data_IF_549662825343
#
_entry.id   IF_549662825343
#
_cell.length_a   1.000
_cell.length_b   1.000
_cell.length_c   1.000
_cell.angle_alpha   90.00
_cell.angle_beta   90.00
_cell.angle_gamma   90.00
#
_symmetry.space_group_name_H-M   'P 1'
#
loop_
_entity.id
_entity.type
_entity.pdbx_description
1 polymer ?
#
# COMPACT_ATOMS: atom_id res chain seq x y z
N UNK A 1 7.13 26.70 -13.99
CA UNK A 1 6.63 28.44 -13.80
C UNK A 1 5.44 28.11 -13.07
N UNK A 2 5.83 27.85 -11.57
CA UNK A 2 3.96 27.59 -10.71
C UNK A 2 4.64 28.27 -9.39
N UNK A 3 5.65 29.71 -9.33
CA UNK A 3 5.68 30.58 -8.18
C UNK A 3 4.66 31.55 -8.58
N UNK A 4 3.29 30.99 -8.68
CA UNK A 4 2.51 31.91 -8.47
C UNK A 4 2.53 32.51 -6.85
N UNK A 5 2.59 34.18 -6.95
CA UNK A 5 2.76 34.82 -5.45
C UNK A 5 2.01 34.10 -4.72
N UNK A 6 2.51 33.48 -3.46
CA UNK A 6 1.42 32.68 -2.75
C UNK A 6 0.81 34.30 -1.89
N UNK A 7 -0.50 34.13 -1.76
CA UNK A 7 -1.78 34.25 -1.12
C UNK A 7 -1.34 36.19 -0.96
N UNK A 8 -2.33 37.11 -1.25
CA UNK A 8 -2.28 38.93 -0.59
C UNK A 8 -2.01 38.05 1.34
N UNK A 9 -0.92 38.89 1.52
CA UNK A 9 -0.71 38.98 2.60
C UNK A 9 -1.60 39.58 4.09
N UNK A 10 -2.66 40.68 3.33
CA UNK A 10 -3.61 40.86 3.97
C UNK A 10 -4.74 39.95 3.72
N UNK A 11 -4.76 38.65 3.10
CA UNK A 11 -6.59 37.88 2.83
C UNK A 11 -6.18 37.10 3.77
N UNK A 12 -7.58 36.96 4.88
CA UNK A 12 -7.65 36.25 6.38
C UNK A 12 -7.00 36.69 7.37
N UNK A 13 -5.58 37.75 7.61
CA UNK A 13 -4.81 38.13 8.35
C UNK A 13 -5.03 39.58 8.92
N UNK A 14 -4.73 39.83 9.92
CA UNK A 14 -5.28 40.92 10.40
C UNK A 14 -3.69 42.11 9.93
N UNK A 15 -3.99 43.66 9.16
CA UNK A 15 -3.09 44.08 8.31
C UNK A 15 -3.14 45.16 8.95
N UNK A 16 -2.31 45.90 9.33
CA UNK A 16 -1.74 47.50 9.91
C UNK A 16 -2.62 48.43 8.69
N UNK A 17 -3.15 49.53 9.20
CA UNK A 17 -4.12 50.55 7.53
C UNK A 17 -3.27 51.45 8.18
N UNK A 18 -3.43 52.41 6.88
CA UNK A 18 -2.93 54.03 7.28
C UNK A 18 -1.52 54.08 7.23
N UNK A 19 -1.21 54.85 8.32
CA UNK A 19 0.46 55.40 8.46
C UNK A 19 1.07 53.98 9.01
N UNK A 20 0.65 53.20 9.88
CA UNK A 20 1.50 51.95 10.39
C UNK A 20 1.79 50.93 8.94
N UNK A 21 0.59 50.86 7.94
CA UNK A 21 1.04 50.06 6.69
C UNK A 21 2.04 50.42 5.93
N UNK A 22 1.95 52.21 5.76
CA UNK A 22 3.64 52.58 5.25
C UNK A 22 4.92 52.68 6.06
N UNK A 23 4.55 52.42 6.85
CA UNK A 23 5.37 52.08 8.16
C UNK A 23 6.46 50.64 7.97
N UNK A 24 5.56 49.75 8.32
CA UNK A 24 5.60 48.50 7.99
C UNK A 24 5.88 48.19 6.62
N UNK A 25 5.67 48.75 5.83
CA UNK A 25 6.25 48.17 4.05
C UNK A 25 7.94 49.03 4.03
N UNK A 26 8.23 49.38 4.73
CA UNK A 26 9.12 50.29 4.81
C UNK A 26 10.32 49.79 5.37
N UNK A 27 9.90 49.21 6.40
CA UNK A 27 11.09 48.50 7.65
C UNK A 27 10.88 46.83 7.47
N UNK A 28 10.02 46.16 7.13
CA UNK A 28 10.00 44.89 6.99
C UNK A 28 11.22 45.01 5.82
N UNK A 29 11.73 43.72 5.94
CA UNK A 29 12.53 42.90 5.39
C UNK A 29 11.33 42.10 3.43
N UNK A 30 10.49 41.62 4.01
CA UNK A 30 9.62 41.33 2.85
C UNK A 30 7.93 41.80 2.87
N UNK A 31 7.77 42.78 2.32
CA UNK A 31 6.40 43.52 2.37
C UNK A 31 5.60 42.38 2.62
N UNK A 32 5.65 41.33 1.29
CA UNK A 32 4.59 40.17 0.99
C UNK A 32 4.46 39.44 1.88
N UNK A 33 5.38 39.78 3.32
CA UNK A 33 4.64 38.64 4.57
C UNK A 33 3.63 39.21 4.97
N UNK A 34 3.01 37.95 5.73
CA UNK A 34 1.47 38.36 6.66
C UNK A 34 2.00 38.40 8.06
N UNK A 35 1.13 38.83 9.00
CA UNK A 35 1.38 38.95 10.18
C UNK A 35 0.66 37.59 10.97
N UNK A 36 0.49 36.78 10.26
CA UNK A 36 0.16 35.69 10.62
C UNK A 36 -1.85 35.25 11.64
N UNK A 37 -1.98 36.68 11.99
CA UNK A 37 -2.89 37.11 13.09
C UNK A 37 -4.21 36.64 12.23
N UNK A 38 -4.83 35.29 12.44
CA UNK A 38 -6.16 35.35 11.45
C UNK A 38 -7.53 36.30 12.08
N UNK A 39 -8.29 36.93 11.11
CA UNK A 39 -8.98 37.65 11.35
C UNK A 39 -10.46 36.57 11.76
N UNK A 40 -10.38 37.72 13.40
CA UNK A 40 -11.62 36.95 14.36
C UNK A 40 -13.27 36.19 14.03
N UNK A 41 -13.51 37.54 12.30
CA UNK A 41 -14.76 37.29 11.96
C UNK A 41 -14.59 35.91 10.78
N UNK A 42 -13.92 35.72 10.19
CA UNK A 42 -13.56 34.40 9.20
C UNK A 42 -12.89 33.03 10.15
N UNK A 43 -12.61 33.33 11.04
CA UNK A 43 -11.75 32.26 12.09
C UNK A 43 -12.66 31.61 12.92
N UNK A 44 -13.28 30.04 12.69
CA UNK A 44 -14.40 30.19 13.47
C UNK A 44 -15.58 30.23 14.00
N UNK A 45 -15.89 31.38 12.42
CA UNK A 45 -17.45 31.79 12.89
C UNK A 45 -18.04 31.61 11.52
N UNK A 46 -19.50 31.88 11.67
CA UNK A 46 -20.37 31.29 12.70
C UNK A 46 -19.42 29.58 12.86
N UNK A 47 -19.51 29.20 14.39
CA UNK A 47 -19.52 27.91 14.64
C UNK A 47 -20.72 27.08 14.23
N UNK A 48 -20.47 26.22 13.05
CA UNK A 48 -21.77 26.37 12.41
C UNK A 48 -22.80 24.87 13.17
N UNK A 49 -23.84 24.75 13.34
CA UNK A 49 -24.36 23.52 13.47
C UNK A 49 -24.00 22.77 12.09
N UNK A 50 -22.59 21.89 12.32
CA UNK A 50 -22.74 20.78 11.29
C UNK A 50 -23.74 19.98 11.14
N UNK A 51 -24.84 20.01 10.10
CA UNK A 51 -25.98 19.15 10.24
C UNK A 51 -24.91 17.85 9.70
N UNK A 52 -24.89 17.21 10.83
CA UNK A 52 -24.47 15.51 10.73
C UNK A 52 -24.47 14.66 9.72
N UNK A 53 -25.09 14.71 8.60
CA UNK A 53 -25.62 14.25 7.90
C UNK A 53 -25.05 12.56 7.97
N UNK A 54 -24.87 11.68 9.09
CA UNK A 54 -23.86 10.49 8.77
C UNK A 54 -24.16 9.90 7.35
N UNK A 55 -23.32 8.92 6.84
CA UNK A 55 -23.36 8.63 5.77
C UNK A 55 -24.54 7.08 5.97
N UNK A 56 -24.86 7.48 4.30
CA UNK A 56 -26.11 6.50 4.09
C UNK A 56 -26.20 5.01 4.40
N UNK A 57 -26.64 4.52 5.98
CA UNK A 57 -26.38 3.15 5.91
C UNK A 57 -27.28 2.38 4.38
N UNK A 58 -26.34 1.75 3.65
CA UNK A 58 -27.17 0.28 3.27
C UNK A 58 -28.17 0.09 3.93
N UNK A 59 -29.78 0.48 3.97
CA UNK A 59 -30.54 -0.15 4.49
C UNK A 59 -31.33 -0.92 4.39
N UNK A 60 -31.09 -1.36 2.70
CA UNK A 60 -31.76 -2.67 2.33
C UNK A 60 -30.92 -3.48 1.47
N UNK A 61 -30.95 -4.89 1.86
CA UNK A 61 -30.18 -6.04 1.15
C UNK A 61 -28.71 -6.06 2.15
N UNK A 62 -28.56 -5.63 3.12
CA UNK A 62 -27.26 -5.21 3.94
C UNK A 62 -27.15 -6.30 5.04
N UNK A 63 -26.58 -7.69 4.51
CA UNK A 63 -27.26 -8.74 6.30
C UNK A 63 -25.30 -8.52 6.74
N UNK A 64 -25.08 -8.40 7.93
CA UNK A 64 -24.18 -8.33 8.72
C UNK A 64 -22.74 -9.49 8.27
N UNK A 65 -23.29 -10.94 8.38
CA UNK A 65 -22.20 -11.87 7.88
C UNK A 65 -21.49 -11.74 6.33
N UNK A 66 -22.38 -10.48 5.86
CA UNK A 66 -21.30 -10.71 3.92
C UNK A 66 -20.41 -9.25 4.19
N UNK A 67 -20.66 -8.21 5.07
CA UNK A 67 -19.92 -7.35 5.40
C UNK A 67 -18.71 -7.38 6.60
N UNK A 68 -19.09 -8.67 7.22
CA UNK A 68 -17.65 -9.09 8.46
C UNK A 68 -16.50 -9.24 7.92
N UNK A 69 -15.67 -8.45 7.80
CA UNK A 69 -14.26 -8.82 7.42
C UNK A 69 -13.73 -9.00 8.37
N UNK A 70 -13.73 -8.98 9.88
CA UNK A 70 -12.99 -9.33 11.15
C UNK A 70 -13.60 -11.11 11.56
N UNK A 71 -14.39 -11.53 10.58
CA UNK A 71 -14.76 -12.99 11.03
C UNK A 71 -14.19 -13.47 9.63
N UNK A 72 -14.24 -12.96 8.62
CA UNK A 72 -12.74 -13.64 7.27
C UNK A 72 -11.90 -13.04 7.47
N UNK A 73 -10.98 -13.21 8.38
CA UNK A 73 -9.68 -13.20 7.96
C UNK A 73 -8.85 -14.14 7.87
N UNK A 74 -7.96 -13.83 6.92
CA UNK A 74 -6.97 -14.59 6.27
C UNK A 74 -6.06 -16.05 7.52
N UNK A 75 -5.97 -17.04 7.16
CA UNK A 75 -5.94 -17.91 8.20
C UNK A 75 -3.85 -17.83 7.77
N UNK A 76 -3.36 -17.64 9.13
CA UNK A 76 -1.74 -18.40 8.59
C UNK A 76 -1.61 -19.31 8.36
N UNK A 77 -0.82 -19.79 6.90
CA UNK A 77 -0.40 -21.25 6.68
C UNK A 77 0.89 -21.70 7.28
N UNK A 78 1.29 -22.44 7.81
CA UNK A 78 1.91 -22.84 8.53
C UNK A 78 2.73 -24.31 7.71
N UNK A 79 3.82 -24.34 7.11
CA UNK A 79 3.94 -25.38 6.45
C UNK A 79 5.51 -25.54 7.12
N UNK A 80 5.51 -26.89 7.41
CA UNK A 80 6.76 -27.80 8.21
C UNK A 80 8.06 -28.26 7.86
N UNK A 81 8.82 -28.63 7.98
CA UNK A 81 10.06 -29.91 7.14
C UNK A 81 9.59 -30.94 6.68
N UNK A 82 8.63 -31.85 7.56
CA UNK A 82 8.10 -32.96 6.85
C UNK A 82 6.74 -32.81 6.11
N UNK A 83 5.89 -31.81 6.38
CA UNK A 83 5.08 -31.18 5.53
C UNK A 83 5.29 -31.01 4.20
N UNK A 84 6.38 -30.19 3.74
CA UNK A 84 6.88 -29.67 2.47
C UNK A 84 7.66 -31.02 1.92
N UNK A 85 7.98 -32.29 2.56
CA UNK A 85 8.90 -33.21 1.93
C UNK A 85 7.90 -34.05 1.25
N UNK A 86 6.71 -34.43 1.94
CA UNK A 86 5.69 -35.23 1.41
C UNK A 86 4.57 -34.34 0.18
N UNK A 87 4.56 -32.67 0.44
CA UNK A 87 4.09 -32.25 -1.07
C UNK A 87 4.41 -32.20 -2.08
N UNK A 88 6.14 -31.63 -1.51
CA UNK A 88 6.86 -32.22 -3.10
C UNK A 88 6.86 -33.47 -3.70
N UNK A 89 6.75 -34.32 -2.90
CA UNK A 89 6.62 -35.70 -3.63
C UNK A 89 5.47 -35.91 -4.27
N UNK A 90 4.52 -35.88 -3.93
CA UNK A 90 3.18 -35.89 -4.65
C UNK A 90 2.98 -34.68 -5.50
N UNK A 91 3.19 -33.21 -5.35
CA UNK A 91 3.68 -32.46 -6.76
C UNK A 91 4.40 -33.31 -7.53
N UNK A 92 5.54 -34.04 -7.34
CA UNK A 92 6.33 -34.40 -8.21
C UNK A 92 5.87 -35.22 -9.19
N UNK A 93 4.69 -36.23 -8.96
CA UNK A 93 4.31 -37.25 -9.69
C UNK A 93 2.94 -36.46 -10.36
N UNK A 94 2.85 -36.93 -11.96
CA UNK A 94 1.90 -35.89 -12.38
C UNK A 94 0.43 -37.04 -11.48
N UNK A 95 -0.39 -35.86 -11.39
CA UNK A 95 -1.72 -36.10 -10.73
C UNK A 95 -2.89 -36.67 -12.23
N UNK A 96 -2.47 -37.71 -12.88
CA UNK A 96 -3.36 -38.43 -13.58
C UNK A 96 -4.72 -38.47 -12.47
N UNK A 97 -5.42 -37.31 -12.86
CA UNK A 97 -6.64 -37.66 -11.80
C UNK A 97 -7.57 -38.43 -12.40
N UNK A 98 -7.57 -39.83 -12.46
CA UNK A 98 -8.57 -40.42 -13.15
C UNK A 98 -9.90 -40.26 -12.30
N UNK A 99 -10.83 -40.07 -13.27
CA UNK A 99 -12.42 -40.06 -13.14
C UNK A 99 -12.64 -40.89 -11.90
N UNK A 100 -13.55 -40.48 -10.71
CA UNK A 100 -14.03 -41.21 -9.64
C UNK A 100 -14.56 -42.63 -10.36
N UNK A 101 -14.36 -43.74 -10.08
CA UNK A 101 -15.10 -45.07 -10.21
C UNK A 101 -16.18 -44.87 -9.32
N UNK A 102 -17.16 -45.40 -9.27
CA UNK A 102 -18.28 -45.32 -8.35
C UNK A 102 -18.38 -46.99 -7.74
N UNK A 103 -18.51 -47.13 -6.59
CA UNK A 103 -18.59 -48.36 -5.72
C UNK A 103 -17.51 -47.73 -4.22
N UNK A 104 -17.48 -49.18 -3.73
CA UNK A 104 -16.78 -49.18 -2.21
C UNK A 104 -15.17 -49.28 -2.35
N UNK A 105 -14.85 -49.00 -3.83
CA UNK A 105 -13.57 -48.86 -3.66
C UNK A 105 -12.61 -46.92 -4.06
N UNK A 106 -13.66 -46.22 -3.62
CA UNK A 106 -13.62 -44.87 -3.50
C UNK A 106 -13.20 -44.55 -1.92
N UNK A 107 -13.52 -45.22 -0.63
CA UNK A 107 -13.20 -44.69 0.34
C UNK A 107 -11.85 -44.86 0.57
N UNK A 108 -10.89 -45.67 -0.57
CA UNK A 108 -9.74 -46.02 -0.04
C UNK A 108 -8.95 -44.76 -1.09
N UNK A 109 -9.62 -43.80 -1.56
CA UNK A 109 -8.97 -43.29 -2.53
C UNK A 109 -8.73 -41.59 -1.75
N UNK A 110 -9.35 -41.49 -0.50
CA UNK A 110 -9.30 -40.16 -0.07
C UNK A 110 -8.17 -40.05 1.29
N UNK A 111 -7.29 -41.62 1.46
CA UNK A 111 -6.17 -41.21 2.43
C UNK A 111 -5.29 -41.46 1.51
N UNK A 112 -4.50 -40.04 1.45
CA UNK A 112 -3.19 -40.20 0.94
C UNK A 112 -2.43 -40.76 2.34
N UNK A 113 -2.49 -42.35 2.23
CA UNK A 113 -1.19 -42.80 3.31
C UNK A 113 -0.42 -41.40 3.65
N UNK A 114 0.06 -41.47 5.39
CA UNK A 114 0.80 -41.08 5.50
C UNK A 114 2.31 -41.50 4.73
N UNK A 115 2.61 -40.92 4.07
CA UNK A 115 4.17 -41.62 3.64
C UNK A 115 5.11 -41.49 4.89
N UNK A 116 5.94 -42.35 4.86
CA UNK A 116 7.00 -42.27 6.25
C UNK A 116 7.94 -40.69 6.07
N UNK A 117 8.52 -40.31 6.53
CA UNK A 117 8.88 -38.63 7.14
C UNK A 117 10.28 -38.65 6.43
N UNK A 118 10.51 -38.75 4.79
CA UNK A 118 11.54 -39.04 3.99
C UNK A 118 12.18 -37.73 4.40
N UNK A 119 13.61 -37.14 5.19
CA UNK A 119 14.42 -36.35 4.75
C UNK A 119 14.45 -35.31 3.73
N UNK A 120 14.22 -34.03 4.07
CA UNK A 120 13.92 -32.96 3.27
C UNK A 120 14.88 -32.65 2.29
N UNK A 121 16.03 -33.30 2.41
CA UNK A 121 17.28 -33.37 1.66
C UNK A 121 17.27 -34.62 0.72
N UNK A 122 16.85 -35.37 1.11
CA UNK A 122 16.38 -36.65 0.06
C UNK A 122 15.34 -36.55 -0.74
N UNK A 123 14.32 -36.01 0.03
CA UNK A 123 13.00 -35.95 -1.03
C UNK A 123 13.71 -34.73 -2.14
N UNK A 124 13.95 -33.53 -1.92
CA UNK A 124 14.64 -32.61 -2.95
C UNK A 124 15.27 -33.34 -4.16
N UNK A 125 15.94 -34.16 -3.76
CA UNK A 125 16.77 -35.21 -4.60
C UNK A 125 16.25 -35.87 -5.60
N UNK A 126 15.27 -36.27 -4.77
CA UNK A 126 14.23 -37.13 -6.26
C UNK A 126 13.66 -36.64 -7.02
N UNK A 127 12.73 -34.57 -6.39
CA UNK A 127 12.16 -34.37 -6.99
C UNK A 127 13.45 -33.36 -7.84
N UNK A 128 14.57 -33.37 -8.51
CA UNK A 128 15.25 -32.38 -9.15
C UNK A 128 15.58 -33.45 -10.21
N UNK A 129 15.47 -35.07 -9.95
CA UNK A 129 15.84 -35.77 -10.88
C UNK A 129 14.65 -35.77 -11.95
N UNK A 130 13.40 -36.01 -11.21
CA UNK A 130 12.00 -36.10 -12.15
C UNK A 130 11.34 -34.86 -12.70
N UNK A 131 11.66 -33.86 -11.99
CA UNK A 131 10.67 -32.54 -12.49
C UNK A 131 11.47 -31.43 -12.35
N UNK A 132 11.04 -30.46 -13.45
CA UNK A 132 11.69 -28.81 -13.26
C UNK A 132 11.23 -28.41 -12.24
N UNK A 133 12.23 -28.05 -11.39
CA UNK A 133 12.23 -26.91 -9.97
C UNK A 133 11.91 -26.12 -10.13
N UNK A 134 12.63 -25.81 -11.32
CA UNK A 134 13.30 -23.85 -11.47
C UNK A 134 12.73 -23.53 -12.71
N UNK A 135 12.29 -22.29 -13.21
CA UNK A 135 11.99 -21.66 -14.82
C UNK A 135 12.58 -22.37 -15.70
N UNK A 136 12.54 -22.10 -16.87
CA UNK A 136 13.47 -22.33 -18.30
C UNK A 136 14.56 -21.96 -18.16
N UNK A 137 14.99 -20.68 -17.57
CA UNK A 137 16.45 -20.26 -17.56
C UNK A 137 16.73 -20.48 -16.40
N UNK A 138 16.41 -21.91 -15.68
CA UNK A 138 17.18 -21.95 -14.26
C UNK A 138 17.63 -21.20 -13.15
N UNK A 139 16.79 -19.76 -12.88
CA UNK A 139 17.09 -18.53 -12.18
C UNK A 139 16.59 -19.24 -10.88
N UNK A 140 16.37 -18.93 -10.09
CA UNK A 140 15.34 -18.89 -8.84
C UNK A 140 14.06 -17.97 -8.86
N UNK A 141 12.93 -18.30 -8.27
CA UNK A 141 12.13 -17.45 -8.55
C UNK A 141 12.56 -16.18 -7.97
N UNK A 142 12.07 -14.63 -8.56
CA UNK A 142 11.82 -13.86 -7.88
C UNK A 142 10.47 -13.30 -6.71
N UNK A 143 10.82 -12.40 -6.18
CA UNK A 143 9.98 -12.25 -5.39
C UNK A 143 8.87 -11.32 -5.98
N UNK A 144 7.43 -11.23 -6.04
CA UNK A 144 6.47 -10.71 -6.72
C UNK A 144 6.27 -9.54 -5.88
N UNK A 145 6.68 -8.49 -6.39
CA UNK A 145 6.10 -7.04 -5.88
C UNK A 145 5.23 -6.83 -6.94
N UNK A 146 4.15 -6.31 -5.61
CA UNK A 146 2.94 -5.64 -5.94
C UNK A 146 2.83 -4.39 -6.99
N UNK A 147 4.67 -3.56 -6.57
CA UNK A 147 3.91 -2.44 -7.11
C UNK A 147 5.89 -2.09 -8.34
N UNK A 148 5.44 -2.72 -9.25
CA UNK A 148 6.97 -3.35 -10.00
C UNK A 148 7.86 -2.25 -10.80
N UNK A 149 8.24 -0.81 -10.08
CA UNK A 149 9.04 -0.25 -10.12
C UNK A 149 8.62 1.27 -9.90
N UNK A 150 8.86 1.87 -8.89
CA UNK A 150 9.16 3.10 -8.77
C UNK A 150 10.63 3.91 -10.04
N UNK A 151 9.78 4.80 -10.85
CA UNK A 151 10.35 5.27 -11.84
C UNK A 151 10.65 6.73 -11.25
N UNK A 152 11.75 7.42 -11.01
CA UNK A 152 12.44 8.78 -10.62
C UNK A 152 11.85 9.87 -11.58
N UNK A 153 10.69 10.57 -11.73
CA UNK A 153 10.16 11.89 -12.28
C UNK A 153 10.96 13.18 -11.81
N UNK A 154 12.03 13.55 -12.15
CA UNK A 154 12.51 14.97 -12.17
C UNK A 154 11.75 15.89 -11.93
N UNK A 155 10.95 16.38 -10.83
CA UNK A 155 10.52 17.68 -10.01
C UNK A 155 11.45 18.93 -10.36
N UNK A 156 10.65 19.98 -10.69
CA UNK A 156 11.51 21.21 -10.92
C UNK A 156 11.55 20.95 -9.26
N UNK A 157 12.89 21.67 -9.20
CA UNK A 157 13.90 22.09 -7.96
C UNK A 157 12.99 22.55 -7.23
N UNK A 158 13.79 22.65 -5.64
CA UNK A 158 13.09 23.64 -4.77
C UNK A 158 13.13 25.09 -5.34
N UNK A 159 12.64 26.01 -4.35
CA UNK A 159 12.72 27.31 -4.49
C UNK A 159 13.67 27.73 -4.28
N UNK A 160 14.81 28.74 -5.20
CA UNK A 160 16.40 29.05 -4.64
C UNK A 160 16.55 29.97 -5.56
N UNK A 161 17.58 30.73 -5.20
CA UNK A 161 17.34 32.32 -5.73
C UNK A 161 18.67 31.54 -7.03
N UNK A 162 18.95 32.52 -7.89
CA UNK A 162 19.58 32.02 -9.21
C UNK A 162 21.14 31.42 -8.96
N UNK A 163 21.63 32.25 -8.08
CA UNK A 163 22.75 31.94 -7.82
C UNK A 163 23.20 31.26 -6.45
N UNK A 164 21.86 30.48 -5.93
CA UNK A 164 22.13 29.59 -4.80
C UNK A 164 22.65 28.11 -4.54
N UNK A 165 23.47 28.01 -4.56
CA UNK A 165 24.25 26.19 -4.28
C UNK A 165 23.54 25.36 -3.03
N UNK A 166 22.13 24.55 -4.18
CA UNK A 166 21.65 23.70 -3.28
C UNK A 166 21.64 22.40 -3.94
N UNK A 167 22.11 21.23 -2.80
CA UNK A 167 22.57 19.99 -3.65
C UNK A 167 21.06 18.95 -2.97
N UNK A 168 19.92 19.47 -3.44
CA UNK A 168 18.95 18.45 -3.35
C UNK A 168 18.53 18.21 -4.98
N UNK A 169 17.93 17.29 -5.18
CA UNK A 169 16.87 17.29 -6.09
C UNK A 169 15.54 16.49 -5.82
N UNK A 170 14.54 17.01 -6.41
CA UNK A 170 13.13 16.76 -5.76
C UNK A 170 13.09 15.47 -7.00
N UNK A 171 12.33 14.46 -6.45
CA UNK A 171 11.78 13.59 -7.72
C UNK A 171 10.27 12.88 -7.21
N UNK A 172 9.28 12.92 -8.31
CA UNK A 172 8.21 12.48 -8.07
C UNK A 172 7.75 11.21 -8.50
#
# INVERSE_FOLDING_TARGET
MATKKLADSTLYHLSPKGFWKKFRDATVLNPEISSGLPIQAYTDFPRRPRDLKRMQLLLRKNPYWKRDVRRAYPMLSVVTQPGLSSLLIEHSTPQAVAAPAEGEAADNTKAVAPQEPLDLAAAISKVSESTQVYSESKLPPTLTNAYPKWVPQRSPGAPQGEYDYFPMHLYK
#
